data_IF_847903311462
#
_entry.id   IF_847903311462
#
_cell.length_a   1.000
_cell.length_b   1.000
_cell.length_c   1.000
_cell.angle_alpha   90.00
_cell.angle_beta   90.00
_cell.angle_gamma   90.00
#
_symmetry.space_group_name_H-M   'P 1'
#
loop_
_entity.id
_entity.type
_entity.pdbx_description
1 polymer ?
#
# COMPACT_ATOMS: atom_id res chain seq x y z
N UNK A 1 23.86 8.89 -25.37
CA UNK A 1 22.72 7.81 -25.13
C UNK A 1 21.98 8.01 -24.30
N UNK A 2 20.45 8.51 -24.45
CA UNK A 2 19.49 8.66 -23.55
C UNK A 2 19.27 6.64 -23.50
N UNK A 3 19.19 6.36 -22.12
CA UNK A 3 18.58 5.26 -21.84
C UNK A 3 17.11 5.14 -21.49
N UNK A 4 16.35 4.22 -22.23
CA UNK A 4 14.95 4.70 -21.84
C UNK A 4 15.04 3.51 -21.08
N UNK A 5 14.65 4.30 -20.07
CA UNK A 5 14.43 3.93 -18.47
C UNK A 5 12.82 3.37 -18.57
N UNK A 6 12.24 2.04 -17.95
CA UNK A 6 11.12 1.42 -17.81
C UNK A 6 10.74 1.76 -16.63
N UNK A 7 9.59 3.25 -16.48
CA UNK A 7 9.43 3.36 -14.99
C UNK A 7 8.21 2.22 -14.92
N UNK A 8 7.93 0.98 -14.11
CA UNK A 8 6.56 0.20 -13.67
C UNK A 8 5.88 0.74 -12.68
N UNK A 9 5.17 1.41 -13.81
CA UNK A 9 3.69 1.98 -12.74
C UNK A 9 2.80 0.81 -12.49
N UNK A 10 2.25 0.46 -11.43
CA UNK A 10 1.42 -0.32 -10.95
C UNK A 10 -0.70 -0.09 -11.51
N UNK A 11 -0.51 1.21 -11.11
CA UNK A 11 -1.71 2.13 -10.71
C UNK A 11 -1.83 3.41 -10.64
N UNK A 12 -3.03 3.83 -11.48
CA UNK A 12 -2.90 5.36 -11.62
C UNK A 12 -4.50 5.33 -11.32
N UNK A 13 -4.85 6.44 -10.23
CA UNK A 13 -5.97 6.92 -9.83
C UNK A 13 -6.37 8.66 -9.87
N UNK A 14 -6.74 8.78 -10.50
CA UNK A 14 -7.54 10.19 -10.28
C UNK A 14 -8.07 10.40 -8.97
N UNK A 15 -7.58 11.68 -7.83
CA UNK A 15 -8.25 12.06 -6.84
C UNK A 15 -9.20 13.26 -6.89
N UNK A 16 -9.83 13.53 -5.92
CA UNK A 16 -10.79 14.75 -5.93
C UNK A 16 -9.62 15.93 -5.92
N UNK A 17 -10.34 16.98 -6.53
CA UNK A 17 -9.45 18.51 -7.00
C UNK A 17 -8.19 18.15 -8.30
N UNK A 18 -8.54 17.42 -9.16
CA UNK A 18 -8.26 16.91 -10.73
C UNK A 18 -6.41 16.71 -9.83
N UNK A 19 -6.27 15.87 -8.69
CA UNK A 19 -5.52 15.56 -8.10
C UNK A 19 -4.98 13.73 -8.85
N UNK A 20 -3.60 13.37 -8.79
CA UNK A 20 -2.87 11.94 -9.26
C UNK A 20 -2.23 11.37 -8.17
N UNK A 21 -2.93 10.62 -8.31
CA UNK A 21 -1.98 9.18 -7.44
C UNK A 21 -1.53 8.26 -8.58
N UNK A 22 -0.38 7.98 -7.92
CA UNK A 22 0.55 7.08 -8.95
C UNK A 22 0.84 6.04 -8.22
N UNK A 23 0.81 4.91 -8.48
CA UNK A 23 1.30 3.73 -7.15
C UNK A 23 2.30 3.15 -8.04
N UNK A 24 3.58 3.20 -7.50
CA UNK A 24 5.02 2.62 -8.51
C UNK A 24 5.36 1.17 -7.91
N UNK A 25 5.94 0.92 -8.69
CA UNK A 25 6.72 -0.78 -8.29
C UNK A 25 7.58 -0.78 -7.20
N UNK A 26 8.45 0.27 -6.97
CA UNK A 26 9.76 -0.08 -5.74
C UNK A 26 10.32 1.78 -5.69
N UNK A 27 10.75 1.79 -4.19
CA UNK A 27 11.06 2.95 -3.99
C UNK A 27 12.02 3.87 -5.06
N UNK A 28 13.19 2.87 -5.43
CA UNK A 28 13.87 3.43 -6.44
C UNK A 28 13.04 4.11 -7.36
N UNK A 29 12.04 4.08 -8.13
CA UNK A 29 11.09 4.39 -8.65
C UNK A 29 10.29 6.00 -8.09
N UNK A 30 9.93 5.59 -6.90
CA UNK A 30 9.45 7.01 -6.71
C UNK A 30 10.77 7.72 -6.51
N UNK A 31 11.74 7.72 -6.11
CA UNK A 31 12.78 8.52 -5.44
C UNK A 31 13.21 9.24 -7.23
N UNK A 32 13.17 8.59 -8.57
CA UNK A 32 13.63 8.99 -9.32
C UNK A 32 12.65 9.93 -9.74
N UNK A 33 11.08 9.73 -10.17
CA UNK A 33 10.25 10.73 -10.30
C UNK A 33 9.76 11.77 -9.15
N UNK A 34 10.66 11.72 -8.04
CA UNK A 34 10.34 13.05 -7.56
C UNK A 34 11.46 14.00 -7.74
N UNK A 35 13.20 13.01 -8.16
CA UNK A 35 14.01 13.87 -8.75
C UNK A 35 14.06 14.69 -10.00
N UNK A 36 13.09 14.12 -10.84
CA UNK A 36 12.87 14.80 -11.93
C UNK A 36 12.00 15.75 -11.65
N UNK A 37 10.38 15.90 -10.98
CA UNK A 37 9.81 16.63 -10.45
C UNK A 37 10.33 17.91 -10.03
N UNK A 38 11.67 18.48 -9.31
CA UNK A 38 12.52 18.70 -8.03
C UNK A 38 13.03 18.90 -9.38
N UNK A 39 14.32 18.61 -9.93
CA UNK A 39 15.01 19.50 -11.25
C UNK A 39 14.47 19.81 -12.28
N UNK A 40 13.32 19.95 -12.74
CA UNK A 40 12.68 20.42 -14.07
C UNK A 40 11.75 21.42 -13.51
N UNK A 41 12.27 22.83 -13.51
CA UNK A 41 11.78 23.57 -13.03
C UNK A 41 10.44 23.86 -13.57
N UNK A 42 9.76 24.03 -15.00
CA UNK A 42 8.26 23.75 -15.23
C UNK A 42 7.66 22.95 -14.15
N UNK A 43 8.19 21.91 -13.36
CA UNK A 43 7.11 20.52 -13.05
C UNK A 43 7.44 20.75 -11.80
N UNK A 44 8.39 21.44 -11.02
CA UNK A 44 8.51 21.97 -9.55
C UNK A 44 7.89 23.16 -9.18
N UNK A 45 7.38 24.20 -10.43
CA UNK A 45 6.65 25.27 -9.47
C UNK A 45 4.86 24.94 -9.73
N UNK A 46 4.72 24.05 -10.73
CA UNK A 46 3.27 23.43 -11.28
C UNK A 46 3.17 22.10 -10.23
N UNK A 47 3.94 21.53 -9.82
CA UNK A 47 3.49 19.78 -8.84
C UNK A 47 3.76 19.74 -7.41
N UNK A 48 2.80 19.65 -7.12
CA UNK A 48 2.75 19.61 -5.17
C UNK A 48 3.19 17.80 -5.15
N UNK A 49 4.25 17.15 -5.47
CA UNK A 49 4.05 15.66 -4.79
C UNK A 49 4.28 15.62 -3.21
N UNK A 50 3.38 14.61 -3.03
CA UNK A 50 3.53 14.27 -1.35
C UNK A 50 3.43 12.75 -1.56
N UNK A 51 3.98 12.40 -0.79
CA UNK A 51 3.90 10.91 0.08
C UNK A 51 2.67 10.48 0.94
N UNK A 52 1.74 9.23 0.57
CA UNK A 52 0.63 8.95 2.10
C UNK A 52 1.69 8.55 2.83
N UNK A 53 0.99 9.76 3.70
CA UNK A 53 2.01 9.42 4.84
C UNK A 53 1.32 8.01 6.14
N UNK A 54 -0.06 7.41 5.14
CA UNK A 54 -0.53 6.21 5.93
C UNK A 54 -0.88 5.29 5.00
N UNK A 55 -0.13 3.90 5.38
CA UNK A 55 -1.01 2.97 4.61
C UNK A 55 -2.00 2.58 4.66
N UNK A 56 -2.97 2.24 3.47
CA UNK A 56 -3.75 2.17 4.03
C UNK A 56 -4.18 0.31 4.35
N UNK A 57 -5.59 0.76 5.49
CA UNK A 57 -5.45 -0.36 6.52
C UNK A 57 -6.19 -1.71 5.61
N UNK A 58 -5.40 -2.97 5.76
CA UNK A 58 -6.34 -4.16 5.39
C UNK A 58 -6.93 -4.38 5.99
N UNK A 59 -8.47 -4.91 5.82
CA UNK A 59 -9.17 -5.80 6.53
C UNK A 59 -9.75 -7.00 5.94
N UNK A 60 -9.63 -8.26 7.52
CA UNK A 60 -9.99 -9.40 6.79
C UNK A 60 -11.39 -9.45 7.74
N UNK A 61 -12.21 -10.11 6.33
CA UNK A 61 -13.87 -10.04 7.13
C UNK A 61 -13.91 -11.20 7.59
N UNK A 62 -15.12 -11.48 8.08
CA UNK A 62 -16.02 -12.15 9.27
C UNK A 62 -14.68 -13.92 9.48
N UNK A 63 -13.87 -13.52 10.25
CA UNK A 63 -12.70 -14.55 10.76
C UNK A 63 -13.71 -15.16 11.62
N UNK A 64 -13.76 -16.11 11.99
CA UNK A 64 -14.03 -17.34 13.11
C UNK A 64 -13.52 -16.78 14.53
N UNK A 65 -14.16 -16.65 15.45
CA UNK A 65 -13.83 -16.29 17.08
C UNK A 65 -13.03 -16.88 17.42
N UNK A 66 -12.50 -18.27 17.04
CA UNK A 66 -11.71 -18.83 17.64
C UNK A 66 -10.46 -19.12 16.98
N UNK A 67 -10.08 -18.30 15.41
CA UNK A 67 -9.16 -18.44 15.18
C UNK A 67 -8.10 -17.36 15.32
N UNK A 68 -7.17 -17.68 15.78
CA UNK A 68 -5.88 -16.86 16.34
C UNK A 68 -5.21 -16.17 15.76
N UNK A 69 -4.50 -15.01 15.93
CA UNK A 69 -3.36 -14.16 15.57
C UNK A 69 -2.59 -15.07 14.64
N UNK A 70 -1.92 -16.07 15.77
CA UNK A 70 -1.06 -16.28 14.69
C UNK A 70 -1.37 -17.40 13.59
N UNK A 71 -3.16 -17.90 13.58
CA UNK A 71 -3.57 -18.76 12.29
C UNK A 71 -3.24 -17.97 11.18
N UNK A 72 -3.52 -17.13 11.51
CA UNK A 72 -4.27 -15.51 10.56
C UNK A 72 -2.55 -15.37 10.28
N UNK A 73 -1.50 -14.97 10.69
CA UNK A 73 0.12 -14.40 10.38
C UNK A 73 0.72 -15.38 9.82
N UNK A 74 0.54 -16.97 10.16
CA UNK A 74 1.04 -18.05 9.28
C UNK A 74 0.46 -18.50 7.83
N UNK A 75 -1.21 -18.29 7.92
CA UNK A 75 -1.31 -18.01 6.32
C UNK A 75 -0.93 -17.03 5.45
N UNK A 76 -1.41 -15.54 5.99
CA UNK A 76 -0.84 -14.72 5.34
C UNK A 76 1.11 -14.46 4.86
N UNK A 77 1.97 -15.56 5.88
CA UNK A 77 2.94 -15.42 5.23
C UNK A 77 3.30 -16.46 4.51
N UNK A 78 2.49 -17.61 4.27
CA UNK A 78 2.55 -18.99 3.43
C UNK A 78 2.64 -18.86 2.16
N UNK A 79 0.88 -17.81 1.92
CA UNK A 79 0.51 -17.45 0.54
C UNK A 79 0.47 -16.24 -0.05
N UNK A 80 0.89 -15.26 0.45
CA UNK A 80 1.50 -14.18 -0.25
C UNK A 80 2.98 -13.78 0.16
N UNK A 81 3.44 -12.52 -1.06
CA UNK A 81 4.87 -12.31 -1.31
C UNK A 81 4.97 -11.06 0.53
N UNK A 82 4.60 -11.18 1.51
CA UNK A 82 5.08 -10.75 2.71
C UNK A 82 5.53 -11.63 3.65
N UNK A 83 6.98 -10.81 3.76
CA UNK A 83 7.25 -11.29 4.56
C UNK A 83 7.92 -11.48 6.05
N UNK A 84 6.86 -10.11 6.44
CA UNK A 84 6.74 -10.23 8.04
C UNK A 84 4.99 -10.17 8.29
N UNK A 85 5.53 -10.18 9.56
CA UNK A 85 4.02 -10.18 9.74
C UNK A 85 3.40 -8.78 10.15
N UNK A 86 2.39 -8.81 9.92
CA UNK A 86 1.18 -7.78 10.03
C UNK A 86 0.62 -7.36 11.36
N UNK A 87 0.56 -5.81 11.33
CA UNK A 87 0.66 -5.45 12.52
C UNK A 87 -0.87 -5.33 12.86
N UNK A 88 -1.88 -6.08 13.82
CA UNK A 88 -2.90 -6.03 13.99
C UNK A 88 -3.34 -4.31 15.03
N UNK A 89 -4.01 -3.84 14.48
CA UNK A 89 -4.22 -2.73 14.63
C UNK A 89 -5.56 -2.74 15.94
N UNK A 90 -7.07 -3.41 15.08
CA UNK A 90 -7.90 -3.75 16.18
C UNK A 90 -8.99 -4.81 15.17
N UNK A 91 -9.97 -4.87 16.45
CA UNK A 91 -10.74 -6.11 15.43
C UNK A 91 -12.61 -5.60 16.01
N UNK A 92 -13.20 -5.87 15.75
CA UNK A 92 -14.55 -5.51 15.59
C UNK A 92 -15.66 -6.40 15.37
N UNK A 93 -17.01 -7.20 15.69
CA UNK A 93 -17.99 -7.32 15.21
C UNK A 93 -17.78 -7.69 13.85
N UNK A 94 -18.24 -9.01 13.42
CA UNK A 94 -18.03 -9.79 12.21
C UNK A 94 -20.08 -9.47 11.54
N UNK A 95 -20.27 -10.05 10.30
CA UNK A 95 -21.24 -9.99 9.58
C UNK A 95 -21.90 -10.91 10.90
N UNK A 96 -21.89 -11.66 11.23
CA UNK A 96 -22.60 -12.78 12.23
C UNK A 96 -21.85 -12.97 13.38
N UNK A 97 -22.59 -13.77 14.60
CA UNK A 97 -21.92 -13.69 16.16
C UNK A 97 -21.28 -14.78 16.10
N UNK A 98 -20.28 -15.36 15.59
CA UNK A 98 -19.20 -16.16 15.73
C UNK A 98 -18.34 -15.71 14.99
N UNK A 99 -18.13 -14.11 14.27
CA UNK A 99 -17.51 -13.54 13.61
C UNK A 99 -16.41 -12.65 13.61
N UNK A 100 -15.56 -12.04 13.35
CA UNK A 100 -14.52 -11.06 13.59
C UNK A 100 -14.18 -10.21 12.21
N UNK A 101 -13.94 -9.25 12.21
CA UNK A 101 -13.42 -7.96 11.52
C UNK A 101 -12.19 -7.83 12.05
N UNK A 102 -10.94 -7.81 11.22
CA UNK A 102 -9.71 -7.72 11.76
C UNK A 102 -8.50 -6.54 10.91
N UNK A 103 -8.65 -5.47 11.36
CA UNK A 103 -7.55 -4.71 11.12
C UNK A 103 -6.08 -4.62 10.55
N UNK A 104 -5.42 -4.74 10.04
CA UNK A 104 -4.38 -5.08 10.10
C UNK A 104 -3.41 -3.27 9.68
N UNK A 105 -2.10 -2.99 9.92
CA UNK A 105 -1.38 -2.02 9.35
C UNK A 105 -0.53 -2.63 8.16
N UNK A 106 -0.26 -1.94 7.74
CA UNK A 106 0.50 -2.63 5.85
C UNK A 106 1.29 -1.70 6.15
N UNK A 107 2.75 -2.70 5.66
CA UNK A 107 4.38 -1.80 5.71
C UNK A 107 4.30 -1.56 4.32
N UNK A 108 4.58 -0.29 3.97
CA UNK A 108 4.66 0.49 2.77
C UNK A 108 5.09 -0.26 1.63
N UNK A 109 5.54 -1.30 1.58
CA UNK A 109 6.94 -1.95 0.71
C UNK A 109 5.84 -3.54 0.48
N UNK A 110 5.16 -3.74 1.25
CA UNK A 110 4.95 -5.24 0.79
C UNK A 110 3.68 -5.98 0.39
N UNK A 111 3.07 -5.01 -0.08
CA UNK A 111 2.05 -5.34 -1.09
C UNK A 111 1.91 -5.19 -2.90
N UNK A 112 2.17 -5.97 -3.41
CA UNK A 112 2.47 -5.55 -5.29
C UNK A 112 0.91 -6.95 -5.08
N UNK A 113 -0.23 -6.22 -5.09
CA UNK A 113 -1.54 -6.99 -5.94
C UNK A 113 -1.36 -6.02 -6.98
#
# INVERSE_FOLDING_TARGET
MQKLWILKIRDIRNIHKNGLVVLLSSADAVARIEAEIENTDNLRSNIVSRHSKKPNPRILYDIPLHTSLEEIQSAILTHTDIDQPLKLRFHFSGSNPNTKHWVFETIENEFNI
#
